data_IF_779842104162
#
_entry.id   IF_779842104162
#
_cell.length_a   1.000
_cell.length_b   1.000
_cell.length_c   1.000
_cell.angle_alpha   90.00
_cell.angle_beta   90.00
_cell.angle_gamma   90.00
#
_symmetry.space_group_name_H-M   'P 1'
#
loop_
_entity.id
_entity.type
_entity.pdbx_description
1 polymer ?
#
# COMPACT_ATOMS: atom_id res chain seq x y z
N UNK A 1 18.51 -13.85 23.74
CA UNK A 1 18.19 -14.07 22.41
C UNK A 1 17.29 -12.31 22.13
N UNK A 2 18.27 -11.92 21.21
CA UNK A 2 17.31 -10.52 21.15
C UNK A 2 16.73 -10.29 19.56
N UNK A 3 15.38 -9.99 20.15
CA UNK A 3 14.42 -10.12 18.92
C UNK A 3 14.54 -8.82 18.08
N UNK A 4 15.10 -8.68 16.81
CA UNK A 4 15.01 -7.73 15.58
C UNK A 4 13.59 -7.67 15.39
N UNK A 5 13.48 -6.29 16.07
CA UNK A 5 12.17 -5.95 15.11
C UNK A 5 12.04 -5.29 14.07
N UNK A 6 10.91 -5.65 13.60
CA UNK A 6 10.96 -5.61 11.89
C UNK A 6 10.24 -4.25 11.67
N UNK A 7 10.87 -3.45 11.04
CA UNK A 7 10.06 -2.52 10.94
C UNK A 7 8.84 -2.31 9.72
N UNK A 8 7.49 -2.58 10.41
CA UNK A 8 5.93 -2.84 9.56
C UNK A 8 6.14 -1.03 9.21
N UNK A 9 5.81 -1.09 8.26
CA UNK A 9 5.24 0.22 7.54
C UNK A 9 4.15 0.14 7.63
N UNK A 10 3.85 1.19 8.55
CA UNK A 10 2.59 2.18 8.69
C UNK A 10 1.58 2.68 7.52
N UNK A 11 0.48 1.95 6.89
CA UNK A 11 -0.01 3.07 5.78
C UNK A 11 -1.21 3.75 6.15
N UNK A 12 -0.77 5.09 6.37
CA UNK A 12 -1.45 6.25 7.14
C UNK A 12 -2.48 6.72 5.44
N UNK A 13 -3.85 6.18 5.52
CA UNK A 13 -4.89 6.70 4.63
C UNK A 13 -4.37 8.18 4.37
N UNK A 14 -4.45 8.70 3.05
CA UNK A 14 -4.58 10.07 2.59
C UNK A 14 -6.24 10.26 3.25
N UNK A 15 -6.49 11.71 3.63
CA UNK A 15 -7.66 12.14 4.15
C UNK A 15 -7.96 12.86 2.89
N UNK A 16 -8.76 12.38 2.24
CA UNK A 16 -10.14 13.00 0.80
C UNK A 16 -10.00 14.36 0.74
N UNK A 17 -9.67 15.40 2.32
CA UNK A 17 -10.09 16.69 2.21
C UNK A 17 -8.55 17.20 1.22
N UNK A 18 -7.74 16.37 1.46
CA UNK A 18 -6.38 17.46 0.44
C UNK A 18 -6.59 17.18 -0.80
N UNK A 19 -7.63 17.31 -1.37
CA UNK A 19 -7.80 16.95 -3.28
C UNK A 19 -7.01 18.43 -3.50
N UNK A 20 -5.85 18.79 -2.90
CA UNK A 20 -5.48 19.97 -3.67
C UNK A 20 -3.92 19.48 -4.41
N UNK A 21 -4.06 19.33 -5.45
CA UNK A 21 -2.66 18.55 -5.84
C UNK A 21 -1.12 19.57 -5.78
N UNK A 22 -1.22 20.40 -5.04
CA UNK A 22 -0.17 21.14 -4.94
C UNK A 22 0.67 21.59 -3.86
N UNK A 23 0.05 20.45 -2.35
CA UNK A 23 0.56 20.36 -0.95
C UNK A 23 1.78 18.98 -1.08
N UNK A 24 1.16 18.27 -2.00
CA UNK A 24 1.64 16.86 -1.99
C UNK A 24 3.00 16.93 -2.94
N UNK A 25 2.83 17.60 -3.81
CA UNK A 25 4.36 17.85 -4.88
C UNK A 25 5.84 17.95 -3.93
N UNK A 26 5.96 19.04 -2.92
CA UNK A 26 6.70 19.56 -2.31
C UNK A 26 7.30 18.40 -1.27
N UNK A 27 6.23 18.20 -0.40
CA UNK A 27 6.42 16.55 0.32
C UNK A 27 7.08 15.56 -0.85
N UNK A 28 6.55 15.03 -1.73
CA UNK A 28 7.02 14.00 -2.09
C UNK A 28 8.53 14.39 -2.82
N UNK A 29 9.11 15.34 -3.60
CA UNK A 29 10.26 15.92 -3.61
C UNK A 29 11.21 15.51 -2.44
N UNK A 30 10.69 16.20 -1.17
CA UNK A 30 11.66 15.93 -0.12
C UNK A 30 12.24 14.67 0.23
N UNK A 31 10.91 13.78 0.03
CA UNK A 31 11.47 12.22 0.24
C UNK A 31 12.02 11.75 -0.80
N UNK A 32 12.04 12.42 -2.23
CA UNK A 32 13.31 11.76 -3.25
C UNK A 32 14.04 11.74 -3.05
N UNK A 33 14.26 13.28 -2.72
CA UNK A 33 15.99 13.67 -2.15
C UNK A 33 16.46 13.66 -1.02
N UNK A 34 16.08 12.94 -0.46
CA UNK A 34 16.28 11.82 1.03
C UNK A 34 16.29 10.90 0.50
N UNK A 35 16.35 9.95 -0.61
CA UNK A 35 16.39 8.39 -0.95
C UNK A 35 14.91 7.66 -0.26
N UNK A 36 14.22 8.02 0.14
CA UNK A 36 13.27 7.11 1.31
C UNK A 36 12.41 7.12 0.10
N UNK A 37 11.91 7.27 -0.82
CA UNK A 37 10.51 7.06 -2.07
C UNK A 37 11.69 7.00 -3.55
N UNK A 38 10.83 6.00 -4.43
CA UNK A 38 11.76 6.41 -5.78
C UNK A 38 10.56 6.36 -6.73
N UNK A 39 10.15 7.40 -7.26
CA UNK A 39 9.07 7.87 -8.29
C UNK A 39 9.40 7.23 -9.70
N UNK A 40 8.81 5.93 -9.65
CA UNK A 40 8.57 5.07 -10.73
C UNK A 40 7.81 6.22 -11.87
N UNK A 41 7.45 5.92 -13.00
CA UNK A 41 7.03 6.47 -14.10
C UNK A 41 5.54 5.85 -14.16
N UNK A 42 5.15 5.19 -13.39
CA UNK A 42 3.48 4.54 -13.21
C UNK A 42 3.16 3.42 -14.09
N UNK A 43 3.95 2.60 -14.58
CA UNK A 43 3.62 1.54 -15.85
C UNK A 43 3.59 0.43 -14.64
N UNK A 44 2.27 -0.13 -15.58
CA UNK A 44 1.99 -1.76 -14.82
C UNK A 44 2.50 -2.34 -15.58
N UNK A 45 3.33 -3.12 -15.50
CA UNK A 45 4.18 -4.29 -16.68
C UNK A 45 2.81 -5.41 -17.18
N UNK A 46 3.56 -5.52 -18.75
CA UNK A 46 2.34 -6.04 -19.69
C UNK A 46 1.88 -7.05 -19.05
N UNK A 47 2.66 -7.90 -18.42
CA UNK A 47 2.22 -8.95 -17.52
C UNK A 47 1.51 -9.11 -16.54
N UNK A 48 1.20 -8.04 -15.84
CA UNK A 48 0.77 -7.78 -14.30
C UNK A 48 -1.27 -7.71 -14.77
N UNK A 49 -1.33 -7.73 -16.02
CA UNK A 49 -2.79 -7.93 -16.40
C UNK A 49 -3.50 -8.94 -17.25
N UNK A 50 -2.08 -9.50 -17.94
CA UNK A 50 -3.00 -10.71 -19.05
C UNK A 50 -2.75 -12.00 -18.09
N UNK A 51 -3.09 -12.24 -17.11
CA UNK A 51 -3.44 -13.77 -16.20
C UNK A 51 -4.32 -13.47 -15.55
N UNK A 52 -5.97 -13.75 -15.78
CA UNK A 52 -6.99 -14.00 -14.89
C UNK A 52 -6.42 -14.48 -13.49
N UNK A 53 -6.12 -13.48 -12.53
CA UNK A 53 -6.22 -14.19 -10.79
C UNK A 53 -7.06 -15.36 -10.70
N UNK A 54 -6.35 -16.54 -10.69
CA UNK A 54 -7.15 -17.80 -9.93
C UNK A 54 -8.20 -17.24 -9.28
N UNK A 55 -9.66 -17.95 -9.41
CA UNK A 55 -10.73 -17.39 -8.86
C UNK A 55 -10.62 -18.47 -7.49
N UNK A 56 -10.01 -18.07 -6.46
CA UNK A 56 -10.32 -18.81 -4.82
C UNK A 56 -11.57 -18.77 -4.79
N UNK A 57 -12.06 -19.90 -4.85
CA UNK A 57 -13.52 -19.71 -3.75
C UNK A 57 -13.48 -19.34 -2.49
N UNK A 58 -12.28 -19.14 -2.09
CA UNK A 58 -12.55 -18.17 -1.26
C UNK A 58 -11.95 -16.67 -1.01
N UNK A 59 -13.09 -15.93 -0.73
CA UNK A 59 -12.35 -14.51 -0.86
C UNK A 59 -11.60 -13.94 0.46
N UNK A 60 -10.61 -14.29 0.42
CA UNK A 60 -9.38 -13.12 1.77
C UNK A 60 -9.75 -12.31 2.04
N UNK A 61 -10.80 -11.33 1.76
CA UNK A 61 -11.87 -10.44 2.49
C UNK A 61 -12.87 -10.94 3.00
N UNK A 62 -13.52 -12.10 3.05
CA UNK A 62 -14.32 -12.57 3.57
C UNK A 62 -13.53 -13.26 4.98
N UNK A 63 -12.96 -14.32 4.90
CA UNK A 63 -12.26 -14.46 6.22
C UNK A 63 -11.48 -13.45 6.81
N UNK A 64 -10.81 -12.46 6.30
CA UNK A 64 -10.42 -11.32 7.53
C UNK A 64 -11.86 -10.77 8.09
N UNK A 65 -12.91 -10.36 7.03
CA UNK A 65 -13.88 -10.17 8.21
C UNK A 65 -14.66 -10.83 9.32
N UNK A 66 -14.30 -11.73 9.17
CA UNK A 66 -14.70 -13.09 10.09
C UNK A 66 -14.08 -13.17 11.23
N UNK A 67 -12.61 -12.64 10.91
CA UNK A 67 -11.71 -12.78 11.93
C UNK A 67 -12.10 -11.54 12.70
N UNK A 68 -12.46 -10.15 12.13
CA UNK A 68 -12.42 -8.85 12.72
C UNK A 68 -13.77 -9.46 13.39
N UNK A 69 -14.99 -9.82 13.06
CA UNK A 69 -16.13 -9.68 13.94
C UNK A 69 -16.06 -11.11 15.35
N UNK A 70 -15.22 -11.88 14.84
CA UNK A 70 -14.68 -13.08 15.66
C UNK A 70 -13.34 -12.21 16.84
N UNK A 71 -13.27 -10.95 16.95
CA UNK A 71 -12.45 -10.30 18.17
C UNK A 71 -10.87 -10.69 18.32
N UNK A 72 -10.75 -11.36 17.47
CA UNK A 72 -8.97 -12.32 17.58
C UNK A 72 -8.14 -10.90 17.17
#
# INVERSE_FOLDING_TARGET
MEGRCWCVAQIVPLDRSVRGSGGHEARLLRLERRGLIRRGTGGLPDWLGKRRPPRLRGSVLKDLLREREGGW
#
